data_IF_432669601530
#
_entry.id   IF_432669601530
#
_cell.length_a   1.000
_cell.length_b   1.000
_cell.length_c   1.000
_cell.angle_alpha   90.00
_cell.angle_beta   90.00
_cell.angle_gamma   90.00
#
_symmetry.space_group_name_H-M   'P 1'
#
loop_
_entity.id
_entity.type
_entity.pdbx_description
1 polymer ?
#
# COMPACT_ATOMS: atom_id res chain seq x y z
N UNK A 1 -15.35 -33.19 13.40
CA UNK A 1 -15.29 -32.70 11.90
C UNK A 1 -15.79 -31.37 12.03
N UNK A 2 -14.99 -30.33 12.62
CA UNK A 2 -15.48 -28.60 11.86
C UNK A 2 -13.72 -28.16 11.55
N UNK A 3 -13.65 -27.35 10.79
CA UNK A 3 -12.56 -26.85 10.79
C UNK A 3 -11.29 -26.91 9.25
N UNK A 4 -11.84 -26.29 7.93
CA UNK A 4 -11.08 -25.99 7.09
C UNK A 4 -11.52 -25.53 6.39
N UNK A 5 -11.88 -23.77 6.88
CA UNK A 5 -12.25 -22.93 5.29
C UNK A 5 -12.16 -21.69 5.82
N UNK A 6 -10.72 -21.00 6.13
CA UNK A 6 -10.41 -19.85 6.53
C UNK A 6 -9.07 -19.39 5.85
N UNK A 7 -8.14 -20.01 4.73
CA UNK A 7 -6.94 -20.08 4.44
C UNK A 7 -6.79 -19.60 3.05
N UNK A 8 -7.80 -19.07 2.21
CA UNK A 8 -7.83 -18.28 1.29
C UNK A 8 -7.95 -17.01 0.80
N UNK A 9 -8.79 -16.14 1.99
CA UNK A 9 -9.39 -15.06 1.87
C UNK A 9 -8.25 -13.81 2.44
N UNK A 10 -7.15 -13.51 2.14
CA UNK A 10 -6.47 -12.34 2.57
C UNK A 10 -5.71 -12.04 1.88
N UNK A 11 -5.42 -12.43 -0.01
CA UNK A 11 -4.72 -11.73 -0.87
C UNK A 11 -6.06 -10.87 -1.75
N UNK A 12 -6.87 -10.92 -1.73
CA UNK A 12 -7.99 -10.37 -2.23
C UNK A 12 -8.99 -9.17 -1.78
N UNK A 13 -8.19 -8.69 -0.37
CA UNK A 13 -9.09 -7.37 0.47
C UNK A 13 -8.48 -6.49 -0.22
N UNK A 14 -7.59 -6.22 -0.66
CA UNK A 14 -6.81 -4.99 -1.15
C UNK A 14 -6.98 -4.16 -2.32
N UNK A 15 -8.09 -5.14 -2.89
CA UNK A 15 -9.01 -4.00 -4.70
C UNK A 15 -10.02 -3.11 -4.00
N UNK A 16 -11.09 -4.25 -3.19
CA UNK A 16 -12.39 -4.04 -2.66
C UNK A 16 -12.73 -2.66 -2.00
N UNK A 17 -12.04 -2.46 -1.14
CA UNK A 17 -12.48 -1.08 -0.43
C UNK A 17 -12.33 0.28 -1.19
N UNK A 18 -12.58 0.42 -2.57
CA UNK A 18 -12.52 1.55 -3.42
C UNK A 18 -13.97 1.14 -3.53
N UNK A 19 -14.75 0.25 -3.67
CA UNK A 19 -15.65 -0.39 -4.34
C UNK A 19 -16.77 -0.30 -4.09
N UNK A 20 -16.88 0.50 -2.62
CA UNK A 20 -18.26 0.00 -1.67
C UNK A 20 -19.46 0.57 -1.59
N UNK A 21 -19.73 1.15 -3.24
CA UNK A 21 -20.98 1.89 -3.17
C UNK A 21 -21.66 1.24 -4.37
N UNK A 22 -21.40 0.08 -4.81
CA UNK A 22 -22.25 -0.65 -5.85
C UNK A 22 -22.55 -2.03 -5.26
N UNK A 23 -23.38 -2.53 -5.48
CA UNK A 23 -23.83 -3.48 -4.55
C UNK A 23 -23.39 -4.89 -5.50
N UNK A 24 -22.37 -5.43 -4.65
CA UNK A 24 -21.21 -6.23 -4.95
C UNK A 24 -22.00 -7.61 -5.15
N UNK A 25 -22.66 -8.59 -5.01
CA UNK A 25 -23.59 -9.48 -4.89
C UNK A 25 -23.53 -10.09 -6.63
N UNK A 26 -23.89 -8.92 -7.69
CA UNK A 26 -24.03 -9.87 -9.17
C UNK A 26 -22.45 -9.94 -10.06
N UNK A 27 -21.24 -9.18 -9.41
CA UNK A 27 -20.33 -9.49 -10.17
C UNK A 27 -19.80 -10.76 -9.65
N UNK A 28 -19.42 -11.19 -8.19
CA UNK A 28 -18.74 -12.23 -7.95
C UNK A 28 -19.38 -13.67 -8.40
N UNK A 29 -20.61 -14.21 -9.24
CA UNK A 29 -21.09 -15.24 -9.29
C UNK A 29 -20.97 -15.41 -10.73
N UNK A 30 -19.47 -15.42 -11.46
CA UNK A 30 -19.29 -15.62 -12.66
C UNK A 30 -18.49 -17.23 -12.58
N UNK A 31 -19.19 -18.45 -13.03
CA UNK A 31 -18.64 -19.61 -12.72
C UNK A 31 -16.95 -19.87 -13.09
N UNK A 32 -16.32 -20.63 -12.26
CA UNK A 32 -14.61 -21.16 -12.32
C UNK A 32 -15.04 -21.60 -13.58
N UNK A 33 -14.85 -21.90 -14.54
CA UNK A 33 -14.80 -22.48 -15.74
C UNK A 33 -14.90 -21.11 -16.40
N UNK A 34 -15.57 -20.05 -16.41
CA UNK A 34 -15.15 -18.50 -17.49
C UNK A 34 -13.91 -18.02 -16.90
N UNK A 35 -13.45 -18.13 -15.76
CA UNK A 35 -11.97 -17.69 -15.44
C UNK A 35 -11.05 -18.93 -15.84
N UNK A 36 -11.50 -19.79 -16.43
CA UNK A 36 -10.39 -20.68 -16.67
C UNK A 36 -10.29 -20.50 -17.96
N UNK A 37 -11.37 -20.34 -18.59
CA UNK A 37 -11.28 -19.58 -20.16
C UNK A 37 -11.09 -18.61 -20.60
N UNK A 38 -11.33 -17.24 -19.47
CA UNK A 38 -10.68 -16.18 -19.40
C UNK A 38 -9.01 -16.05 -19.34
N UNK A 39 -8.63 -16.75 -18.56
CA UNK A 39 -6.83 -16.98 -18.25
C UNK A 39 -6.19 -17.67 -20.01
N UNK A 40 -6.83 -18.79 -20.16
CA UNK A 40 -6.49 -19.20 -21.71
C UNK A 40 -6.78 -18.23 -22.99
N UNK A 41 -7.70 -17.74 -22.61
CA UNK A 41 -7.70 -16.51 -23.77
C UNK A 41 -6.76 -15.38 -23.66
N UNK A 42 -6.54 -15.01 -22.23
CA UNK A 42 -5.11 -14.30 -22.03
C UNK A 42 -4.16 -14.35 -22.46
N UNK A 43 -3.81 -15.67 -22.00
CA UNK A 43 -2.48 -16.70 -22.58
C UNK A 43 -2.46 -16.71 -23.77
N UNK A 44 -3.24 -16.53 -24.98
CA UNK A 44 -3.17 -16.83 -26.42
C UNK A 44 -3.27 -15.36 -27.08
N UNK A 45 -3.58 -14.64 -26.61
CA UNK A 45 -4.41 -13.45 -27.64
C UNK A 45 -3.87 -11.99 -26.51
N UNK A 46 -2.95 -11.77 -25.96
CA UNK A 46 -2.58 -10.86 -25.15
C UNK A 46 -1.29 -11.20 -24.72
N UNK A 47 -0.40 -10.29 -25.47
CA UNK A 47 0.91 -9.50 -25.11
C UNK A 47 0.95 -8.40 -24.42
N UNK A 48 1.65 -8.31 -22.93
CA UNK A 48 1.80 -7.09 -22.11
C UNK A 48 2.65 -6.42 -22.72
N UNK A 49 3.51 -6.57 -23.58
CA UNK A 49 4.36 -5.53 -24.12
C UNK A 49 3.65 -5.23 -24.92
N UNK A 50 2.69 -5.51 -25.38
CA UNK A 50 1.79 -4.66 -27.02
C UNK A 50 0.74 -3.56 -25.88
N UNK A 51 0.41 -4.09 -25.36
CA UNK A 51 -0.22 -3.12 -24.20
C UNK A 51 0.55 -2.16 -23.73
N UNK A 52 1.70 -2.06 -23.14
CA UNK A 52 2.66 -1.51 -22.20
C UNK A 52 2.87 -0.66 -23.63
N UNK A 53 3.34 -0.54 -24.89
CA UNK A 53 3.48 0.04 -25.46
C UNK A 53 2.87 0.96 -26.44
N UNK A 54 1.18 -0.05 -26.50
CA UNK A 54 0.26 0.75 -26.70
C UNK A 54 -0.39 1.99 -26.21
N UNK A 55 0.29 1.83 -24.50
CA UNK A 55 -0.02 3.04 -23.68
C UNK A 55 0.90 3.91 -23.77
N UNK A 56 2.10 3.58 -23.77
CA UNK A 56 3.22 4.66 -23.88
C UNK A 56 3.06 5.35 -24.98
N UNK A 57 2.88 5.22 -26.10
CA UNK A 57 2.45 5.49 -27.43
C UNK A 57 1.33 6.95 -26.84
N UNK A 58 0.06 6.19 -26.52
CA UNK A 58 -0.94 7.20 -25.92
C UNK A 58 -1.03 8.50 -25.10
N UNK A 59 0.29 8.10 -24.12
CA UNK A 59 -0.06 8.69 -22.84
C UNK A 59 1.18 9.95 -23.59
N UNK A 60 2.25 9.01 -24.84
CA UNK A 60 3.00 10.79 -25.27
C UNK A 60 2.28 10.95 -26.46
N UNK A 61 0.86 10.55 -27.14
CA UNK A 61 0.02 11.62 -27.58
C UNK A 61 -0.86 12.83 -26.82
N UNK A 62 -0.80 12.37 -26.09
CA UNK A 62 -1.58 13.16 -24.72
C UNK A 62 -0.51 14.13 -24.64
N UNK A 63 0.67 13.89 -24.14
CA UNK A 63 2.26 14.36 -23.83
C UNK A 63 1.99 15.78 -24.78
N UNK A 64 2.19 15.75 -26.49
CA UNK A 64 2.75 16.52 -27.15
C UNK A 64 1.29 16.83 -27.97
N UNK A 65 0.19 16.85 -27.53
CA UNK A 65 -1.21 17.59 -28.09
C UNK A 65 -1.07 16.78 -29.60
N UNK A 66 -0.87 15.68 -29.56
CA UNK A 66 -1.54 14.98 -30.82
C UNK A 66 -2.74 14.41 -30.91
N UNK A 67 -3.68 14.37 -31.80
CA UNK A 67 -4.83 13.58 -31.36
C UNK A 67 -4.84 12.51 -31.13
N UNK A 68 -5.54 12.22 -29.95
CA UNK A 68 -5.80 10.75 -29.41
C UNK A 68 -6.80 9.85 -30.35
N UNK A 69 -7.40 10.05 -31.10
CA UNK A 69 -8.46 9.47 -32.20
C UNK A 69 -8.43 7.78 -32.50
N UNK A 70 -6.83 8.05 -32.36
CA UNK A 70 -6.49 6.58 -33.17
C UNK A 70 -6.58 5.48 -32.12
N UNK A 71 -6.85 6.14 -30.44
CA UNK A 71 -7.10 5.16 -29.38
C UNK A 71 -8.06 4.94 -28.84
N UNK A 72 -9.36 6.10 -29.38
CA UNK A 72 -10.75 5.97 -29.16
C UNK A 72 -11.34 4.97 -29.89
N UNK A 73 -12.44 4.36 -29.38
CA UNK A 73 -13.30 3.02 -30.18
C UNK A 73 -13.78 4.20 -31.29
N UNK A 74 -14.15 3.96 -32.55
CA UNK A 74 -15.29 4.45 -33.76
C UNK A 74 -16.33 4.59 -33.17
N UNK A 75 -17.39 3.36 -32.82
CA UNK A 75 -18.35 2.86 -32.95
C UNK A 75 -19.13 3.66 -31.74
N UNK A 76 -18.56 4.71 -30.83
CA UNK A 76 -19.37 5.19 -30.18
C UNK A 76 -19.38 6.26 -29.79
N UNK A 77 -20.64 6.85 -29.08
CA UNK A 77 -21.33 8.30 -29.64
C UNK A 77 -19.67 9.45 -29.51
N UNK A 78 -20.53 10.39 -29.85
CA UNK A 78 -19.48 11.42 -29.98
C UNK A 78 -19.73 12.26 -28.06
N UNK A 79 -20.47 12.12 -27.48
CA UNK A 79 -20.87 12.68 -26.11
C UNK A 79 -19.56 11.66 -25.61
N UNK A 80 -19.96 10.14 -25.51
CA UNK A 80 -19.09 9.28 -24.72
C UNK A 80 -17.18 9.94 -25.58
N UNK A 81 -17.06 10.06 -26.69
CA UNK A 81 -15.55 10.26 -27.09
C UNK A 81 -15.21 11.49 -26.18
N UNK A 82 -16.11 12.34 -26.53
CA UNK A 82 -15.87 13.66 -25.83
C UNK A 82 -15.65 13.60 -24.15
N UNK A 83 -16.24 12.87 -23.64
CA UNK A 83 -15.91 12.26 -21.95
C UNK A 83 -14.48 11.58 -22.14
N UNK A 84 -14.18 10.83 -22.59
CA UNK A 84 -12.69 10.70 -22.75
C UNK A 84 -11.44 11.52 -23.14
N UNK A 85 -11.74 12.60 -24.09
CA UNK A 85 -11.21 13.89 -24.24
C UNK A 85 -11.09 14.33 -23.56
N UNK A 86 -12.31 14.72 -22.41
CA UNK A 86 -12.14 15.84 -21.71
C UNK A 86 -11.48 15.69 -19.77
N UNK A 87 -11.50 13.87 -19.88
CA UNK A 87 -10.29 13.21 -18.84
C UNK A 87 -8.87 13.35 -19.31
N UNK A 88 -8.40 13.17 -20.00
CA UNK A 88 -6.90 13.35 -20.93
C UNK A 88 -6.47 15.21 -20.95
N UNK A 89 -7.59 15.93 -21.45
CA UNK A 89 -6.98 17.04 -21.73
C UNK A 89 -6.23 18.18 -20.57
N UNK A 90 -6.32 17.67 -19.14
CA UNK A 90 -5.77 18.03 -18.34
C UNK A 90 -4.49 18.12 -18.39
N UNK A 91 -3.89 16.91 -18.98
CA UNK A 91 -2.45 16.21 -19.00
C UNK A 91 -1.99 16.60 -19.87
N UNK A 92 -2.38 17.21 -21.42
CA UNK A 92 -2.04 18.11 -22.52
C UNK A 92 -0.64 18.86 -22.30
N UNK A 93 0.10 18.42 -23.18
CA UNK A 93 1.36 19.73 -22.85
C UNK A 93 2.33 19.37 -21.56
N UNK A 94 2.04 18.70 -20.56
CA UNK A 94 2.66 18.72 -19.67
C UNK A 94 4.12 18.51 -20.08
N UNK A 95 5.30 18.69 -18.86
CA UNK A 95 6.25 18.35 -19.94
C UNK A 95 6.81 17.03 -19.64
N UNK A 96 6.26 15.92 -18.77
CA UNK A 96 6.49 14.78 -18.53
C UNK A 96 4.98 13.63 -18.27
N UNK A 97 4.79 13.10 -19.20
CA UNK A 97 4.04 11.57 -18.78
C UNK A 97 4.55 10.71 -18.72
N UNK A 98 4.40 9.79 -17.85
CA UNK A 98 5.18 8.45 -17.91
C UNK A 98 4.24 7.29 -17.92
N UNK A 99 4.04 6.29 -18.21
CA UNK A 99 3.82 5.11 -17.78
C UNK A 99 4.58 4.82 -16.80
N UNK A 100 3.52 3.79 -15.69
CA UNK A 100 3.51 3.03 -14.44
C UNK A 100 3.72 1.54 -14.97
N UNK A 101 1.92 1.27 -14.82
CA UNK A 101 1.84 -0.28 -15.30
C UNK A 101 -0.08 -0.25 -16.26
N UNK A 102 -0.03 -1.36 -16.58
CA UNK A 102 -1.38 -1.50 -16.88
C UNK A 102 -1.72 -3.03 -16.38
N UNK A 103 -2.91 -3.03 -16.18
CA UNK A 103 -3.67 -4.63 -15.56
C UNK A 103 -4.42 -4.39 -16.00
N UNK A 104 -4.89 -5.99 -16.22
CA UNK A 104 -6.51 -6.24 -17.01
C UNK A 104 -7.14 -7.03 -16.05
N UNK A 105 -7.91 -6.54 -14.86
CA UNK A 105 -8.46 -7.87 -13.92
C UNK A 105 -9.76 -7.99 -14.65
N UNK A 106 -10.51 -7.65 -15.79
CA UNK A 106 -11.58 -8.26 -16.25
C UNK A 106 -11.33 -8.56 -17.82
N UNK A 107 -11.48 -9.52 -18.56
CA UNK A 107 -11.63 -9.61 -20.37
C UNK A 107 -12.67 -10.74 -20.38
N UNK A 108 -13.30 -9.85 -21.48
CA UNK A 108 -14.93 -10.71 -21.79
C UNK A 108 -14.50 -11.10 -23.15
N UNK A 109 -15.00 -12.57 -23.91
CA UNK A 109 -15.76 -12.48 -25.24
C UNK A 109 -16.96 -11.91 -25.21
N UNK A 110 -17.54 -10.78 -26.50
CA UNK A 110 -18.82 -10.47 -27.17
C UNK A 110 -19.28 -11.52 -27.65
N UNK A 111 -20.27 -12.49 -27.38
CA UNK A 111 -20.71 -13.63 -28.45
C UNK A 111 -21.06 -13.48 -29.20
N UNK A 112 -21.14 -13.91 -30.78
CA UNK A 112 -21.99 -14.02 -31.86
C UNK A 112 -20.92 -13.22 -33.17
N UNK A 113 -19.52 -13.33 -32.69
CA UNK A 113 -18.63 -12.82 -33.60
C UNK A 113 -17.68 -12.77 -33.85
N UNK A 114 -16.42 -12.92 -35.19
CA UNK A 114 -15.18 -13.57 -35.48
C UNK A 114 -14.03 -12.99 -33.92
N UNK A 115 -13.60 -14.37 -34.00
CA UNK A 115 -12.32 -15.42 -33.06
C UNK A 115 -11.21 -14.01 -33.00
N UNK A 116 -11.09 -13.14 -33.30
CA UNK A 116 -10.14 -12.24 -33.03
C UNK A 116 -10.55 -10.39 -32.69
N UNK A 117 -11.94 -9.95 -33.21
CA UNK A 117 -12.52 -8.86 -33.25
C UNK A 117 -13.25 -8.47 -31.90
N UNK A 118 -13.60 -9.23 -31.16
CA UNK A 118 -14.33 -8.75 -29.84
C UNK A 118 -14.01 -8.85 -28.27
N UNK A 119 -12.59 -9.01 -28.47
CA UNK A 119 -12.49 -9.05 -26.98
C UNK A 119 -12.54 -7.98 -26.04
N UNK A 120 -13.55 -7.35 -25.08
CA UNK A 120 -13.58 -5.91 -24.40
C UNK A 120 -13.60 -6.44 -22.56
N UNK A 121 -13.08 -5.57 -22.51
CA UNK A 121 -12.57 -5.30 -21.01
C UNK A 121 -12.31 -4.40 -20.27
N UNK A 122 -11.65 -4.49 -18.61
CA UNK A 122 -11.76 -3.28 -17.94
C UNK A 122 -10.28 -3.59 -17.78
N UNK A 123 -9.63 -2.11 -17.57
CA UNK A 123 -7.90 -1.92 -17.70
C UNK A 123 -7.24 -0.99 -16.74
N UNK A 124 -7.00 -1.46 -15.52
CA UNK A 124 -6.49 -0.75 -14.88
C UNK A 124 -5.24 0.33 -15.77
N UNK A 125 -4.87 1.31 -15.82
CA UNK A 125 -3.67 2.03 -16.29
C UNK A 125 -3.31 3.24 -15.75
N UNK A 126 -2.23 3.00 -14.72
CA UNK A 126 -1.65 3.94 -13.66
C UNK A 126 -0.18 4.82 -14.45
N UNK A 127 -0.73 6.01 -14.42
CA UNK A 127 0.41 6.78 -15.06
C UNK A 127 0.96 7.93 -13.79
N UNK A 128 2.28 8.83 -14.48
CA UNK A 128 2.34 9.89 -13.45
C UNK A 128 2.30 11.02 -14.62
N UNK A 129 2.23 12.08 -14.20
CA UNK A 129 2.09 13.77 -15.12
C UNK A 129 3.00 14.38 -13.45
N UNK A 130 3.96 15.16 -14.93
CA UNK A 130 5.00 16.52 -13.78
C UNK A 130 3.84 17.61 -13.87
N UNK A 131 3.31 17.52 -13.23
CA UNK A 131 2.64 19.05 -12.61
C UNK A 131 3.37 20.11 -12.59
N UNK A 132 4.53 20.25 -11.58
CA UNK A 132 5.68 21.25 -11.97
C UNK A 132 6.93 21.10 -11.40
N UNK A 133 7.81 21.29 -11.08
CA UNK A 133 9.12 21.25 -10.84
C UNK A 133 9.31 20.55 -9.90
N UNK A 134 8.50 21.17 -8.62
CA UNK A 134 8.44 19.86 -7.98
C UNK A 134 7.53 19.43 -7.51
N UNK A 135 6.28 18.75 -8.56
CA UNK A 135 5.22 18.18 -7.66
C UNK A 135 5.08 16.71 -9.22
N UNK A 136 4.87 16.21 -8.46
CA UNK A 136 4.70 14.73 -9.76
C UNK A 136 3.70 14.26 -9.11
N UNK A 137 2.44 13.59 -10.19
CA UNK A 137 0.93 13.22 -9.57
C UNK A 137 1.37 11.94 -10.06
N UNK A 138 0.72 10.79 -9.48
CA UNK A 138 0.01 9.29 -10.34
C UNK A 138 -1.17 9.08 -10.36
N UNK A 139 -2.02 8.59 -11.36
CA UNK A 139 -3.08 8.92 -11.41
C UNK A 139 -3.72 7.19 -11.66
N UNK A 140 -4.77 7.03 -11.74
CA UNK A 140 -5.23 5.86 -12.04
C UNK A 140 -6.65 5.74 -12.79
N UNK A 141 -6.63 5.23 -13.99
CA UNK A 141 -8.09 5.34 -14.55
C UNK A 141 -8.05 3.52 -14.77
N UNK A 142 -9.42 3.31 -14.90
CA UNK A 142 -9.92 2.35 -15.24
C UNK A 142 -10.61 2.55 -16.67
N UNK A 143 -10.22 1.97 -17.99
CA UNK A 143 -10.71 2.05 -18.77
C UNK A 143 -11.51 0.93 -19.02
N UNK A 144 -12.73 1.42 -20.24
CA UNK A 144 -13.28 -0.16 -20.71
C UNK A 144 -12.78 -0.23 -22.21
N UNK A 145 -12.20 -0.81 -22.50
CA UNK A 145 -11.09 -1.77 -23.51
C UNK A 145 -11.96 -2.39 -24.36
N UNK A 146 -11.46 -2.12 -25.57
CA UNK A 146 -12.06 -3.43 -27.04
C UNK A 146 -11.07 -3.27 -28.16
N UNK A 147 -10.64 -4.77 -28.17
CA UNK A 147 -9.85 -4.99 -29.78
C UNK A 147 -10.35 -5.06 -30.69
N UNK A 148 -10.55 -4.01 -31.30
CA UNK A 148 -10.89 -3.69 -32.42
C UNK A 148 -10.06 -3.75 -33.56
N UNK A 149 -10.69 -4.19 -35.24
CA UNK A 149 -9.61 -4.00 -36.29
C UNK A 149 -10.36 -4.92 -37.23
N UNK A 150 -9.42 -5.04 -38.44
CA UNK A 150 -9.17 -5.95 -39.21
C UNK A 150 -8.27 -7.18 -38.83
N UNK A 151 -7.99 -8.58 -39.34
CA UNK A 151 -7.26 -9.28 -39.34
C UNK A 151 -5.72 -8.54 -39.45
N UNK A 152 -5.37 -7.52 -40.02
CA UNK A 152 -3.94 -7.57 -40.23
C UNK A 152 -3.99 -6.02 -39.43
N UNK A 153 -4.70 -5.10 -38.54
CA UNK A 153 -4.53 -4.32 -37.92
C UNK A 153 -5.41 -4.28 -36.24
N UNK A 154 -5.73 -5.26 -36.25
CA UNK A 154 -6.05 -5.59 -34.27
C UNK A 154 -5.36 -4.31 -33.49
N UNK A 155 -5.95 -4.06 -33.00
CA UNK A 155 -5.81 -2.45 -32.07
C UNK A 155 -6.70 -2.50 -30.71
N UNK A 156 -5.76 -2.70 -29.51
CA UNK A 156 -6.93 -1.70 -28.44
C UNK A 156 -7.00 -0.81 -28.67
N UNK A 157 -8.61 -0.48 -28.34
CA UNK A 157 -9.03 0.99 -28.58
C UNK A 157 -10.04 1.24 -27.16
N UNK A 158 -9.88 2.55 -26.10
CA UNK A 158 -10.97 2.96 -25.85
C UNK A 158 -12.31 3.45 -25.86
N UNK A 159 -13.29 2.78 -25.37
CA UNK A 159 -14.66 2.87 -25.51
C UNK A 159 -15.35 3.66 -24.53
N UNK A 160 -14.66 4.01 -23.02
CA UNK A 160 -15.03 4.43 -21.90
C UNK A 160 -14.17 4.24 -21.17
N UNK A 161 -14.63 5.45 -19.78
CA UNK A 161 -13.88 5.49 -18.41
C UNK A 161 -15.33 4.83 -17.65
N UNK A 162 -14.53 4.25 -17.07
CA UNK A 162 -15.19 3.30 -15.99
C UNK A 162 -15.05 4.12 -14.28
N UNK A 163 -13.93 4.43 -13.86
CA UNK A 163 -13.71 4.89 -13.23
C UNK A 163 -12.07 5.39 -12.86
N UNK A 164 -11.65 6.80 -11.97
CA UNK A 164 -10.67 7.12 -12.07
C UNK A 164 -10.24 8.09 -10.38
N UNK A 165 -8.81 8.11 -10.40
CA UNK A 165 -8.85 8.67 -9.09
C UNK A 165 -8.64 10.48 -9.14
N UNK A 166 -8.45 10.99 -7.56
CA UNK A 166 -8.20 12.17 -7.84
C UNK A 166 -6.52 13.03 -7.95
N UNK A 167 -5.61 11.40 -8.37
CA UNK A 167 -3.92 11.56 -8.66
C UNK A 167 -4.06 11.79 -6.42
N UNK A 168 -2.47 10.90 -7.05
CA UNK A 168 -1.54 10.84 -5.57
C UNK A 168 -0.21 11.17 -6.09
N UNK A 169 0.02 12.67 -4.84
CA UNK A 169 1.47 13.42 -5.13
C UNK A 169 2.12 11.99 -4.34
N UNK A 170 3.60 11.80 -5.80
CA UNK A 170 4.22 11.03 -5.52
C UNK A 170 5.66 11.98 -5.61
N UNK A 171 5.73 12.93 -5.22
CA UNK A 171 6.89 13.81 -5.21
C UNK A 171 7.99 13.38 -4.01
N UNK A 172 9.47 13.30 -4.52
CA UNK A 172 10.34 12.68 -3.33
C UNK A 172 10.06 13.61 -2.52
N UNK A 173 10.05 12.68 -1.88
CA UNK A 173 10.37 13.29 0.12
C UNK A 173 11.35 13.39 1.11
N UNK A 174 11.40 14.23 1.78
CA UNK A 174 12.53 14.13 2.81
C UNK A 174 12.85 12.91 3.74
N UNK A 175 13.36 12.37 3.89
CA UNK A 175 13.85 10.84 4.45
C UNK A 175 14.47 11.17 5.37
N UNK A 176 13.96 11.73 6.43
CA UNK A 176 14.74 11.90 7.93
C UNK A 176 14.81 11.66 8.91
N UNK A 177 13.65 9.86 8.66
CA UNK A 177 13.59 9.09 9.78
C UNK A 177 14.60 8.05 10.43
N UNK A 178 15.47 7.81 9.28
CA UNK A 178 16.55 6.86 9.63
C UNK A 178 17.63 7.83 10.17
N UNK A 179 17.84 9.32 10.23
CA UNK A 179 18.86 10.08 10.43
C UNK A 179 19.06 9.69 12.40
N UNK A 180 20.06 9.65 12.94
CA UNK A 180 20.35 9.87 13.99
C UNK A 180 19.94 10.97 14.34
N UNK A 181 18.67 10.57 15.98
CA UNK A 181 19.02 12.40 16.71
C UNK A 181 19.37 13.28 16.69
N UNK A 182 19.19 13.98 17.12
CA UNK A 182 19.94 15.30 17.06
C UNK A 182 20.70 15.59 18.35
N UNK A 183 21.88 16.20 18.88
CA UNK A 183 21.89 16.30 20.33
C UNK A 183 20.51 16.91 21.07
N UNK A 184 20.41 16.99 22.14
CA UNK A 184 19.21 17.35 23.01
C UNK A 184 18.36 17.06 22.68
N UNK A 185 18.02 16.15 21.36
CA UNK A 185 16.57 15.80 21.38
C UNK A 185 15.85 14.32 22.16
N UNK A 186 14.98 14.30 22.49
CA UNK A 186 14.74 13.57 23.40
C UNK A 186 13.99 12.16 22.63
N UNK A 187 14.99 11.21 23.68
CA UNK A 187 14.78 10.12 22.46
C UNK A 187 13.91 9.06 23.80
N UNK A 188 13.56 7.49 23.34
CA UNK A 188 12.85 6.76 24.27
C UNK A 188 13.93 5.57 24.25
N UNK A 189 14.28 5.18 25.34
CA UNK A 189 14.72 3.70 26.12
C UNK A 189 14.22 2.73 26.12
N UNK A 190 13.64 1.37 25.59
CA UNK A 190 12.98 0.71 26.21
C UNK A 190 14.04 -0.60 26.76
N UNK A 191 13.91 -1.03 27.86
CA UNK A 191 14.67 -1.87 28.16
C UNK A 191 13.57 -3.53 28.48
N UNK A 192 13.93 -4.40 27.93
CA UNK A 192 13.63 -5.51 27.56
C UNK A 192 14.47 -6.74 27.86
N UNK A 193 13.67 -8.36 28.23
CA UNK A 193 14.22 -8.98 28.69
C UNK A 193 15.53 -9.62 27.74
N UNK A 194 15.16 -9.13 26.45
CA UNK A 194 16.48 -9.51 25.34
C UNK A 194 17.93 -8.79 25.32
N UNK A 195 17.13 -7.32 25.98
CA UNK A 195 18.12 -6.18 25.88
C UNK A 195 17.54 -4.95 25.51
N UNK A 196 18.53 -3.47 25.02
CA UNK A 196 17.59 -2.24 25.06
C UNK A 196 17.51 -2.22 23.37
N UNK A 197 16.52 -1.79 23.82
CA UNK A 197 15.76 -0.68 21.90
C UNK A 197 16.04 0.80 22.24
N UNK A 198 16.64 1.71 21.24
CA UNK A 198 16.91 3.07 21.63
C UNK A 198 16.22 3.29 20.39
N UNK A 199 14.96 4.14 20.58
CA UNK A 199 13.87 4.88 19.58
C UNK A 199 13.96 6.04 19.61
N UNK A 200 13.88 7.14 18.22
CA UNK A 200 13.60 8.44 17.89
C UNK A 200 12.35 8.45 18.03
N UNK A 201 11.74 9.50 18.68
CA UNK A 201 10.03 9.78 18.00
C UNK A 201 9.84 11.01 17.16
N UNK A 202 8.71 11.10 17.00
CA UNK A 202 8.46 12.16 15.49
C UNK A 202 7.51 13.01 15.77
N UNK A 203 7.31 13.86 17.27
CA UNK A 203 5.93 14.42 17.60
C UNK A 203 5.07 15.83 17.07
N UNK A 204 5.96 16.11 15.97
CA UNK A 204 5.93 16.92 14.81
C UNK A 204 5.00 16.07 13.68
N UNK A 205 4.70 15.17 13.75
CA UNK A 205 4.49 14.52 12.25
C UNK A 205 2.84 13.58 13.22
N UNK A 206 3.56 12.95 14.46
CA UNK A 206 2.21 12.02 15.27
C UNK A 206 2.35 12.42 16.87
N UNK A 207 1.65 13.64 17.17
CA UNK A 207 1.90 14.57 18.39
C UNK A 207 0.75 13.63 19.32
N UNK A 208 0.10 13.18 18.39
CA UNK A 208 -0.89 12.27 19.62
C UNK A 208 -0.58 10.82 19.76
N UNK A 209 0.20 10.27 18.94
CA UNK A 209 0.39 9.13 19.11
C UNK A 209 1.55 9.28 20.26
N UNK A 210 2.37 10.42 20.22
CA UNK A 210 3.90 10.27 20.96
C UNK A 210 4.08 10.62 22.09
N UNK A 211 2.72 11.45 22.20
CA UNK A 211 1.96 11.86 23.73
C UNK A 211 1.56 10.75 24.41
N UNK A 212 0.59 10.38 23.68
CA UNK A 212 0.14 8.80 24.48
C UNK A 212 0.75 8.21 24.80
N UNK A 213 1.99 7.60 23.80
CA UNK A 213 2.99 6.41 24.33
C UNK A 213 3.58 7.24 25.27
N UNK A 214 4.17 8.66 25.36
CA UNK A 214 5.18 9.31 26.47
C UNK A 214 4.57 9.02 28.35
N UNK A 215 2.71 9.78 28.02
CA UNK A 215 2.20 9.53 29.03
C UNK A 215 2.15 7.98 29.86
N UNK A 216 1.62 7.49 28.84
CA UNK A 216 0.96 5.90 29.55
C UNK A 216 2.70 4.95 29.94
N UNK A 217 3.62 5.34 28.93
CA UNK A 217 4.86 5.09 29.66
C UNK A 217 5.60 5.62 30.92
N UNK A 218 5.32 6.94 31.15
CA UNK A 218 5.79 7.60 32.49
C UNK A 218 5.35 6.60 33.40
N UNK A 219 3.68 6.41 33.51
CA UNK A 219 2.30 5.52 34.24
C UNK A 219 3.21 4.09 34.45
N UNK A 220 4.14 3.91 33.79
CA UNK A 220 4.43 2.58 33.64
C UNK A 220 3.70 1.26 33.25
N UNK A 221 2.83 1.68 32.66
CA UNK A 221 1.58 1.26 31.69
C UNK A 221 2.25 0.00 31.08
N UNK A 222 3.55 0.23 30.18
CA UNK A 222 4.30 -0.73 29.24
C UNK A 222 4.85 -1.67 30.04
N UNK A 223 5.46 -1.94 31.88
CA UNK A 223 5.76 -2.38 32.19
C UNK A 223 5.67 -3.62 32.63
N UNK A 224 6.44 -4.90 32.24
CA UNK A 224 5.88 -6.19 32.15
C UNK A 224 5.19 -7.04 30.95
N UNK A 225 4.54 -5.71 30.28
CA UNK A 225 3.68 -6.51 28.71
C UNK A 225 4.94 -7.09 27.72
N UNK A 226 4.01 -8.61 27.91
CA UNK A 226 4.55 -9.39 26.60
C UNK A 226 4.70 -8.59 25.07
N UNK A 227 5.91 -9.44 24.63
CA UNK A 227 5.60 -8.81 22.71
C UNK A 227 4.63 -10.55 22.41
N UNK A 228 3.24 -10.22 22.56
CA UNK A 228 2.54 -11.15 22.62
C UNK A 228 2.27 -12.03 21.12
N UNK A 229 2.31 -11.11 20.15
CA UNK A 229 2.78 -11.36 18.90
C UNK A 229 3.39 -11.22 18.10
N UNK A 230 4.20 -12.27 17.62
CA UNK A 230 5.86 -11.89 16.74
C UNK A 230 5.59 -12.86 15.82
N UNK A 231 6.18 -12.00 14.55
CA UNK A 231 5.90 -12.86 13.18
C UNK A 231 7.31 -12.10 12.75
N UNK A 232 8.44 -13.27 12.22
CA UNK A 232 9.37 -13.20 11.71
C UNK A 232 9.25 -12.93 10.12
N UNK A 233 10.61 -11.54 10.34
CA UNK A 233 10.19 -11.13 8.82
C UNK A 233 9.28 -10.10 8.68
N UNK A 234 8.46 -9.81 9.53
CA UNK A 234 7.19 -8.93 9.47
C UNK A 234 6.75 -7.95 11.02
N UNK A 235 6.95 -8.05 11.92
CA UNK A 235 6.36 -7.05 13.29
C UNK A 235 6.76 -8.40 14.59
N UNK A 236 7.11 -7.50 15.66
CA UNK A 236 6.85 -7.54 17.09
C UNK A 236 5.99 -6.60 17.31
N UNK A 237 4.90 -6.92 18.11
CA UNK A 237 3.75 -6.34 18.90
C UNK A 237 3.80 -6.69 20.27
N UNK A 238 3.22 -5.25 21.23
CA UNK A 238 3.40 -5.49 22.63
C UNK A 238 2.00 -4.44 22.53
N UNK A 239 1.87 -4.21 23.91
CA UNK A 239 1.19 -3.10 24.69
C UNK A 239 -0.20 -3.67 25.29
N UNK A 240 -0.37 -4.35 24.58
CA UNK A 240 -2.24 -5.01 25.22
C UNK A 240 -1.62 -5.67 26.81
N UNK A 241 -2.67 -5.45 27.33
CA UNK A 241 -3.04 -6.16 29.06
C UNK A 241 -3.13 -7.35 29.57
N UNK A 242 -3.67 -8.20 28.53
CA UNK A 242 -3.95 -9.40 28.27
C UNK A 242 -3.84 -10.27 27.58
N UNK A 243 -2.86 -10.03 26.59
CA UNK A 243 -2.12 -10.37 25.16
C UNK A 243 -3.53 -10.45 24.22
N UNK A 244 -4.40 -9.51 24.52
CA UNK A 244 -5.88 -9.56 23.79
C UNK A 244 -5.74 -8.13 22.89
N UNK A 245 -6.13 -8.47 21.61
CA UNK A 245 -6.18 -7.44 20.38
C UNK A 245 -7.31 -6.32 21.39
N UNK A 246 -8.31 -6.88 21.70
CA UNK A 246 -9.41 -5.69 21.92
C UNK A 246 -9.42 -4.96 23.22
N UNK A 247 -8.00 -5.03 23.74
CA UNK A 247 -8.27 -3.98 24.93
C UNK A 247 -7.42 -3.09 24.90
N UNK A 248 -8.41 -1.59 24.66
CA UNK A 248 -7.57 -0.38 23.99
C UNK A 248 -7.64 0.62 25.32
N UNK A 249 -6.50 1.18 26.05
CA UNK A 249 -6.17 2.01 26.92
C UNK A 249 -5.68 3.34 26.29
N UNK A 250 -6.23 4.69 26.39
CA UNK A 250 -5.51 5.98 26.08
C UNK A 250 -5.47 7.11 27.34
N UNK A 251 -4.39 7.72 27.07
CA UNK A 251 -4.70 9.05 28.09
C UNK A 251 -6.01 10.02 27.92
N UNK A 252 -6.90 9.82 26.32
CA UNK A 252 -7.81 10.51 25.94
C UNK A 252 -9.33 10.07 26.33
N UNK A 253 -9.34 9.38 26.99
CA UNK A 253 -10.21 8.38 27.45
C UNK A 253 -11.33 7.60 25.96
N UNK A 254 -10.55 7.83 24.85
CA UNK A 254 -10.89 7.31 23.96
C UNK A 254 -9.78 6.80 23.08
N UNK A 255 -10.73 6.15 21.67
CA UNK A 255 -9.74 5.92 20.45
C UNK A 255 -9.36 7.32 19.75
N UNK A 256 -8.11 6.99 18.85
CA UNK A 256 -8.25 8.53 18.62
C UNK A 256 -7.49 7.86 17.22
N UNK A 257 -7.47 9.00 16.01
CA UNK A 257 -7.18 8.96 14.32
C UNK A 257 -5.82 8.62 14.34
N UNK A 258 -5.32 7.70 12.78
CA UNK A 258 -4.41 8.01 12.21
C UNK A 258 -3.65 9.04 11.90
N UNK A 259 -2.31 9.00 12.42
CA UNK A 259 -1.84 10.37 12.20
C UNK A 259 -0.78 10.16 10.73
N UNK A 260 -0.79 9.74 9.45
CA UNK A 260 -0.45 9.62 8.70
C UNK A 260 0.68 10.49 8.34
N UNK A 261 1.88 10.21 7.76
CA UNK A 261 2.63 11.36 7.25
C UNK A 261 3.42 10.95 5.90
N UNK A 262 3.33 11.33 4.79
CA UNK A 262 4.34 11.24 3.33
C UNK A 262 5.56 11.06 3.90
N UNK A 263 6.59 11.29 4.85
CA UNK A 263 7.67 11.75 5.10
C UNK A 263 7.76 10.64 6.27
N UNK A 264 6.81 9.35 7.18
CA UNK A 264 7.19 8.28 7.45
C UNK A 264 6.67 7.29 6.97
N UNK A 265 7.61 6.17 6.77
CA UNK A 265 7.20 5.08 6.45
C UNK A 265 7.39 3.82 7.12
N UNK A 266 6.84 2.63 6.67
CA UNK A 266 7.12 1.41 7.83
C UNK A 266 8.20 0.39 7.37
N UNK A 267 9.23 1.18 7.12
CA UNK A 267 10.81 1.03 7.04
C UNK A 267 11.31 0.16 8.43
N UNK A 268 12.16 -1.10 7.99
CA UNK A 268 12.51 -1.69 8.99
C UNK A 268 13.20 -1.07 10.62
N UNK A 269 12.55 -1.47 11.32
CA UNK A 269 12.59 -0.90 12.94
C UNK A 269 11.59 0.58 13.16
N UNK A 270 11.06 0.86 11.84
CA UNK A 270 9.58 2.04 12.41
C UNK A 270 8.54 1.18 13.83
N UNK A 271 8.40 2.21 14.41
CA UNK A 271 7.67 2.00 15.67
C UNK A 271 6.52 2.76 15.18
N UNK A 272 5.51 1.79 15.36
CA UNK A 272 4.18 2.50 14.79
C UNK A 272 2.94 1.63 15.92
N UNK A 273 1.67 2.75 15.76
CA UNK A 273 0.83 1.96 16.28
C UNK A 273 -0.27 1.25 15.73
N UNK A 274 -0.52 -0.26 16.26
CA UNK A 274 -1.31 -1.12 16.21
C UNK A 274 -2.70 -0.70 16.01
N UNK A 275 -3.89 -1.27 15.44
CA UNK A 275 -4.98 -0.53 15.60
C UNK A 275 -6.46 -1.61 14.27
N UNK A 276 -7.26 -2.06 14.95
CA UNK A 276 -8.36 -3.01 14.77
C UNK A 276 -9.25 -2.36 13.56
N UNK A 277 -8.51 -0.92 12.68
CA UNK A 277 -9.45 -0.35 11.33
C UNK A 277 -8.98 0.62 11.73
N UNK A 278 -9.52 1.94 10.82
CA UNK A 278 -8.85 3.34 10.61
C UNK A 278 -9.66 3.91 11.73
N UNK A 279 -8.38 4.93 12.37
CA UNK A 279 -8.77 5.95 13.36
C UNK A 279 -9.42 5.02 14.69
N UNK A 280 -8.66 3.58 14.85
CA UNK A 280 -9.32 3.02 16.34
C UNK A 280 -7.82 2.64 16.89
N UNK A 281 -6.63 3.66 17.20
CA UNK A 281 -5.53 3.82 17.57
C UNK A 281 -5.43 3.84 19.09
N UNK A 282 -4.78 3.07 19.52
CA UNK A 282 -5.01 2.92 21.45
C UNK A 282 -3.28 2.86 21.91
N UNK A 283 -3.35 2.17 22.84
CA UNK A 283 -1.78 1.35 23.35
C UNK A 283 -1.16 0.61 22.79
N UNK A 284 -1.43 0.28 22.40
CA UNK A 284 -1.03 -1.53 21.36
C UNK A 284 -0.12 -0.29 20.42
N UNK A 285 1.05 -1.49 20.00
CA UNK A 285 2.34 -0.82 19.38
C UNK A 285 2.89 -1.95 18.82
N UNK A 286 3.76 -2.03 17.64
CA UNK A 286 4.43 -2.59 16.79
C UNK A 286 5.98 -2.08 16.44
N UNK A 287 6.73 -2.91 16.62
CA UNK A 287 7.89 -2.32 15.75
C UNK A 287 8.17 -3.35 14.30
N UNK A 288 8.44 -2.66 13.45
CA UNK A 288 9.03 -3.50 11.86
C UNK A 288 9.92 -3.97 11.99
N UNK A 289 9.97 -5.30 11.78
CA UNK A 289 10.75 -6.54 11.56
C UNK A 289 10.82 -7.08 10.42
N UNK A 290 11.92 -6.70 9.43
CA UNK A 290 12.02 -6.88 8.10
C UNK A 290 13.15 -6.19 7.24
N UNK A 291 14.09 -7.21 7.31
CA UNK A 291 15.35 -6.52 6.81
C UNK A 291 15.47 -6.59 5.35
N UNK A 292 14.33 -7.14 4.85
CA UNK A 292 13.94 -7.20 3.63
C UNK A 292 12.87 -6.24 2.70
N UNK A 293 12.75 -5.82 1.86
CA UNK A 293 11.10 -5.30 1.77
C UNK A 293 10.37 -6.81 1.51
N UNK A 294 9.69 -6.90 2.69
CA UNK A 294 8.54 -7.84 2.49
C UNK A 294 7.87 -7.88 1.04
N UNK A 295 7.11 -8.21 0.56
CA UNK A 295 6.40 -8.85 -0.98
C UNK A 295 7.08 -7.77 -2.15
N UNK A 296 8.37 -7.87 -2.24
CA UNK A 296 8.91 -6.90 -3.12
C UNK A 296 8.48 -6.89 -4.79
N UNK A 297 7.57 -7.68 -5.04
CA UNK A 297 6.72 -7.52 -6.43
C UNK A 297 5.81 -6.86 -6.41
N UNK A 298 5.25 -6.02 -5.00
CA UNK A 298 4.32 -5.20 -5.13
C UNK A 298 4.68 -3.77 -5.00
N UNK A 299 6.28 -3.57 -4.49
CA UNK A 299 6.94 -2.27 -4.48
C UNK A 299 6.86 -1.48 -5.49
N UNK A 300 6.62 -1.67 -6.67
CA UNK A 300 6.58 -0.57 -7.76
C UNK A 300 5.56 -0.55 -8.05
N UNK A 301 3.91 -1.51 -7.48
CA UNK A 301 2.65 -0.79 -7.99
C UNK A 301 1.96 0.14 -7.27
N UNK A 302 2.99 0.43 -5.75
CA UNK A 302 2.38 1.26 -4.83
C UNK A 302 2.76 2.64 -5.36
N UNK A 303 1.51 3.81 -4.27
CA UNK A 303 1.72 5.05 -5.00
C UNK A 303 2.99 5.81 -4.32
N UNK A 304 4.26 5.30 -4.28
CA UNK A 304 5.01 6.08 -3.74
C UNK A 304 6.31 6.52 -4.36
N UNK A 305 6.70 7.80 -3.53
CA UNK A 305 7.73 8.89 -4.38
C UNK A 305 9.08 7.46 -4.69
N UNK A 306 9.85 7.67 -5.89
CA UNK A 306 10.56 6.84 -5.72
C UNK A 306 11.81 6.55 -4.84
N UNK A 307 11.81 7.70 -4.54
CA UNK A 307 13.17 7.72 -3.16
C UNK A 307 13.14 7.03 -1.95
N UNK A 308 11.60 6.89 -2.10
CA UNK A 308 10.83 6.47 -0.95
C UNK A 308 11.03 4.80 -1.32
N UNK A 309 10.59 4.20 -2.12
CA UNK A 309 10.93 3.17 -3.05
C UNK A 309 12.43 2.19 -2.83
N UNK A 310 13.58 3.07 -3.27
CA UNK A 310 14.80 2.93 -3.16
C UNK A 310 15.05 2.67 -2.06
N UNK A 311 14.48 4.01 -1.05
CA UNK A 311 14.81 3.29 0.24
C UNK A 311 14.41 2.39 0.77
N UNK A 312 13.45 1.52 0.28
CA UNK A 312 12.68 0.28 1.20
C UNK A 312 13.67 -0.43 0.66
N UNK A 313 14.28 -0.80 -0.12
CA UNK A 313 15.02 -2.04 -1.22
C UNK A 313 16.41 -1.98 -0.71
N UNK A 314 16.89 -0.59 0.23
CA UNK A 314 18.14 0.12 0.69
C UNK A 314 18.09 -0.72 2.59
N UNK A 315 16.99 -0.31 3.27
CA UNK A 315 16.51 -0.84 4.09
C UNK A 315 15.97 -1.78 5.00
N UNK A 316 14.62 -2.16 4.06
CA UNK A 316 13.67 -2.96 4.54
C UNK A 316 12.59 -2.32 4.68
N UNK A 317 11.61 -3.43 4.81
CA UNK A 317 10.31 -3.03 5.72
C UNK A 317 9.38 -3.32 4.84
N UNK A 318 8.26 -2.94 4.88
CA UNK A 318 6.47 -3.08 5.10
C UNK A 318 5.79 -2.04 4.39
N UNK A 319 5.95 -1.92 2.84
CA UNK A 319 5.72 -0.55 2.08
C UNK A 319 4.32 -1.00 1.97
N UNK A 320 3.62 -1.93 2.08
CA UNK A 320 2.06 -2.05 2.08
C UNK A 320 1.59 -1.28 3.48
N UNK A 321 1.80 -1.44 4.38
CA UNK A 321 1.52 -0.64 5.76
C UNK A 321 1.64 1.09 5.67
N UNK A 322 2.45 1.56 4.61
CA UNK A 322 2.29 2.78 4.07
C UNK A 322 0.82 3.59 4.62
N UNK A 323 0.50 4.80 5.11
CA UNK A 323 -0.67 5.24 4.76
C UNK A 323 -2.27 4.62 5.06
N UNK A 324 -1.82 3.21 6.15
CA UNK A 324 -2.84 2.78 6.86
C UNK A 324 -2.35 3.05 8.19
N UNK A 325 -0.74 2.83 9.00
CA UNK A 325 -0.42 2.73 10.50
C UNK A 325 -0.19 4.38 10.87
N UNK A 326 0.07 4.80 11.64
CA UNK A 326 0.64 5.84 12.80
C UNK A 326 2.01 5.43 12.89
N UNK A 327 2.88 5.97 11.74
CA UNK A 327 4.36 5.52 12.40
C UNK A 327 4.86 6.60 13.00
N UNK A 328 5.25 6.89 13.97
CA UNK A 328 5.62 7.64 15.44
C UNK A 328 7.17 7.46 15.61
N UNK A 329 8.31 6.94 15.64
CA UNK A 329 9.05 6.72 16.29
C UNK A 329 9.75 5.74 14.81
N UNK A 330 11.11 5.51 14.83
CA UNK A 330 12.31 4.44 14.93
C UNK A 330 13.47 4.27 15.23
N UNK A 331 13.50 3.33 15.57
CA UNK A 331 14.81 2.33 16.56
C UNK A 331 16.13 2.98 15.62
N UNK A 332 16.98 3.46 15.73
CA UNK A 332 18.23 3.32 15.74
C UNK A 332 19.48 3.27 16.43
N UNK A 333 18.99 2.16 17.23
CA UNK A 333 19.99 1.14 17.90
C UNK A 333 19.19 0.32 18.19
N UNK A 334 19.65 -1.27 18.48
CA UNK A 334 19.26 -2.27 19.07
C UNK A 334 18.13 -2.96 18.07
N UNK A 335 18.51 -2.66 16.93
CA UNK A 335 17.60 -3.88 16.07
C UNK A 335 18.21 -4.98 16.03
N UNK A 336 19.12 -5.82 15.96
CA UNK A 336 19.43 -6.78 16.33
C UNK A 336 18.81 -7.35 17.92
N UNK A 337 18.20 -6.41 18.88
CA UNK A 337 17.29 -7.24 19.77
C UNK A 337 16.19 -6.79 19.23
N UNK A 338 15.53 -6.32 18.53
CA UNK A 338 14.20 -6.82 17.55
C UNK A 338 14.06 -7.89 16.67
N UNK A 339 15.60 -8.33 16.20
CA UNK A 339 15.84 -9.68 15.47
C UNK A 339 15.33 -10.74 16.46
N UNK A 340 16.57 -10.93 17.69
CA UNK A 340 16.15 -11.49 18.40
C UNK A 340 14.52 -11.61 19.49
N UNK A 341 13.71 -10.51 19.35
CA UNK A 341 12.51 -11.17 20.06
C UNK A 341 11.82 -11.69 18.73
N UNK A 342 12.05 -10.99 17.68
CA UNK A 342 11.53 -11.92 16.19
C UNK A 342 11.49 -13.27 16.01
N UNK A 343 12.37 -13.58 16.65
CA UNK A 343 13.39 -15.75 16.56
C UNK A 343 12.79 -16.04 17.87
N UNK A 344 11.78 -15.68 18.38
CA UNK A 344 11.12 -16.87 19.48
C UNK A 344 9.67 -17.65 18.07
N UNK A 345 9.95 -18.84 18.70
CA UNK A 345 9.42 -19.90 18.09
C UNK A 345 7.79 -19.76 18.51
N UNK A 346 6.84 -19.90 17.64
CA UNK A 346 4.92 -19.12 17.90
C UNK A 346 4.36 -19.94 17.93
N UNK A 347 3.33 -19.94 17.75
CA UNK A 347 2.21 -21.18 17.54
C UNK A 347 1.32 -20.55 16.29
N UNK A 348 0.56 -20.95 16.21
CA UNK A 348 -0.63 -21.20 15.12
C UNK A 348 -0.88 -18.67 14.80
N UNK A 349 -1.18 -18.87 15.95
CA UNK A 349 -1.80 -17.61 16.21
C UNK A 349 -1.13 -16.45 16.03
N UNK A 350 0.33 -16.87 15.97
CA UNK A 350 1.26 -15.81 16.24
C UNK A 350 2.25 -15.39 17.83
N UNK A 351 1.68 -16.26 18.42
CA UNK A 351 2.20 -15.90 19.76
C UNK A 351 3.38 -17.04 20.32
N UNK A 352 4.34 -16.27 21.03
CA UNK A 352 5.19 -16.96 21.54
C UNK A 352 5.02 -18.06 22.36
N UNK A 353 5.64 -19.65 21.94
CA UNK A 353 4.84 -20.78 22.32
C UNK A 353 5.73 -20.84 23.95
N UNK A 354 6.24 -20.36 24.74
CA UNK A 354 7.15 -20.22 25.66
C UNK A 354 8.22 -18.79 26.11
N UNK A 355 7.50 -18.33 27.73
CA UNK A 355 8.77 -17.60 28.04
C UNK A 355 8.50 -16.00 26.95
N UNK A 356 7.54 -15.01 26.89
CA UNK A 356 7.57 -14.11 26.03
C UNK A 356 7.99 -13.30 26.59
N UNK A 357 9.22 -12.21 25.68
CA UNK A 357 10.13 -11.66 26.08
C UNK A 357 8.92 -10.41 26.52
N UNK A 358 9.24 -9.60 27.45
CA UNK A 358 8.70 -8.01 28.47
C UNK A 358 9.32 -7.19 27.93
N UNK A 359 8.72 -6.42 27.70
CA UNK A 359 9.20 -4.67 28.06
C UNK A 359 8.85 -4.76 29.36
N UNK A 360 10.34 -4.61 29.80
CA UNK A 360 10.68 -3.92 31.74
C UNK A 360 10.50 -2.81 32.20
N UNK A 361 10.78 -1.89 30.73
CA UNK A 361 10.88 -0.39 31.74
C UNK A 361 10.73 0.78 30.49
N UNK A 362 10.57 1.51 30.23
CA UNK A 362 10.55 2.83 29.11
C UNK A 362 10.80 4.12 29.95
N UNK A 363 12.13 4.20 29.21
CA UNK A 363 12.45 5.76 29.98
C UNK A 363 12.76 6.79 28.33
N UNK A 364 12.58 8.16 28.73
CA UNK A 364 12.99 9.34 27.94
C UNK A 364 13.96 9.77 28.67
N UNK A 365 15.31 10.16 27.62
CA UNK A 365 16.72 11.04 27.73
C UNK A 365 16.70 11.53 26.69
N UNK A 366 17.42 12.63 27.14
CA UNK A 366 18.14 14.07 26.27
C UNK A 366 19.10 13.23 25.43
N UNK A 367 19.30 13.03 23.88
CA UNK A 367 20.50 12.69 22.94
C UNK A 367 21.79 13.21 23.47
N UNK A 368 22.86 12.58 23.35
CA UNK A 368 23.77 13.10 24.04
C UNK A 368 24.75 13.24 22.68
#
# INVERSE_FOLDING_TARGET
>A
MKGSFLKSCLIFTCVLAATAAMSTTTVLAHNYDEEVQTQQLLSRHWDESELKERFENFLNAVKNKEGIEDYIAPDITEEEKEFIRNYFRPFEGKSEISYVYTKMPVLHRVSGTDEYNDLRGLMELKFRVRESKSKLTEYTVILKMARLGDASSIKWKIYGILWNDKGVDVSDVKLYQLDKPKRGEQVCIMTTDAGVIKMRLFPEKAPLAVKNWIELSKQGFYNGRDFYRVIKGFVIQSGSIDGNSDENTTIYNSLYENEVSSELHNFNGALCLANGGPHTNGNQFYIVQSSDVRNEEVLPLLSLPENVKAKYKEVGGIPELDGRYTVFGQVYEGLDIVEKIASQETDAEDAPLSNPIKVQKIEFKKYR
#
